data_IF_990024020364
#
_entry.id   IF_990024020364
#
_cell.length_a   1.000
_cell.length_b   1.000
_cell.length_c   1.000
_cell.angle_alpha   90.00
_cell.angle_beta   90.00
_cell.angle_gamma   90.00
#
_symmetry.space_group_name_H-M   'P 1'
#
loop_
_entity.id
_entity.type
_entity.pdbx_description
1 polymer ?
#
# COMPACT_ATOMS: atom_id res chain seq x y z
N UNK A 1 32.73 -49.50 69.96
CA UNK A 1 32.98 -48.17 70.07
C UNK A 1 32.66 -47.52 68.06
N UNK A 2 31.27 -47.11 68.18
CA UNK A 2 30.78 -46.67 66.97
C UNK A 2 31.24 -45.87 66.52
N UNK A 3 32.14 -44.56 65.71
CA UNK A 3 31.98 -43.80 64.60
C UNK A 3 30.34 -42.93 64.53
N UNK A 4 29.73 -41.72 65.06
CA UNK A 4 28.74 -41.07 64.64
C UNK A 4 28.97 -39.91 63.85
N UNK A 5 28.90 -39.89 62.42
CA UNK A 5 29.01 -38.49 61.87
C UNK A 5 28.22 -37.10 61.94
N UNK A 6 28.53 -36.18 62.84
CA UNK A 6 27.31 -35.46 63.28
C UNK A 6 26.90 -34.53 61.99
N UNK A 7 28.07 -33.59 61.40
CA UNK A 7 27.70 -33.24 60.07
C UNK A 7 29.03 -33.31 59.09
N UNK A 8 28.64 -33.38 57.68
CA UNK A 8 29.87 -32.74 56.77
C UNK A 8 29.71 -31.64 56.03
N UNK A 9 30.16 -30.42 55.96
CA UNK A 9 30.41 -29.34 56.05
C UNK A 9 31.37 -28.93 54.75
N UNK A 10 30.71 -29.07 53.39
CA UNK A 10 31.89 -28.50 52.17
C UNK A 10 32.53 -27.40 52.63
N UNK A 11 34.33 -27.05 53.42
CA UNK A 11 34.25 -25.84 53.21
C UNK A 11 34.79 -25.41 51.54
N UNK A 12 34.37 -24.69 51.17
CA UNK A 12 34.72 -23.93 49.71
C UNK A 12 35.76 -24.99 49.14
N UNK A 13 34.43 -25.60 47.51
CA UNK A 13 35.01 -25.97 46.73
C UNK A 13 36.39 -25.00 45.77
N UNK A 14 37.12 -24.56 46.41
CA UNK A 14 38.13 -23.83 45.81
C UNK A 14 38.92 -24.36 44.60
N UNK A 15 38.64 -24.42 43.36
CA UNK A 15 39.19 -25.08 41.95
C UNK A 15 40.68 -24.43 42.67
N UNK A 16 41.88 -25.67 41.99
CA UNK A 16 43.13 -25.37 41.84
C UNK A 16 43.41 -24.12 40.90
N UNK A 17 44.17 -22.90 41.11
CA UNK A 17 44.16 -21.58 40.63
C UNK A 17 44.07 -21.87 38.94
N UNK A 18 44.97 -23.35 38.34
CA UNK A 18 45.46 -23.68 37.48
C UNK A 18 44.44 -23.68 36.34
N UNK A 19 43.32 -24.15 36.79
CA UNK A 19 42.01 -24.88 36.58
C UNK A 19 41.23 -24.01 36.43
N UNK A 20 40.88 -23.32 37.19
CA UNK A 20 39.85 -22.36 37.39
C UNK A 20 39.93 -21.22 36.31
N UNK A 21 41.31 -20.66 35.50
CA UNK A 21 41.04 -20.12 34.90
C UNK A 21 40.47 -20.72 33.42
N UNK A 22 41.49 -21.61 32.91
CA UNK A 22 40.55 -22.61 31.45
C UNK A 22 39.26 -22.91 31.44
N UNK A 23 38.06 -23.06 32.98
CA UNK A 23 37.03 -23.05 32.81
C UNK A 23 36.19 -22.08 32.46
N UNK A 24 36.77 -20.89 33.64
CA UNK A 24 36.47 -19.49 32.64
C UNK A 24 36.22 -19.08 31.86
N UNK A 25 37.28 -19.05 31.03
CA UNK A 25 37.60 -19.11 29.42
C UNK A 25 36.94 -19.90 28.77
N UNK A 26 36.08 -21.15 29.39
CA UNK A 26 35.78 -22.07 28.00
C UNK A 26 34.25 -21.62 28.43
N UNK A 27 33.76 -20.58 29.65
CA UNK A 27 32.14 -20.18 30.08
C UNK A 27 32.49 -18.89 29.16
N UNK A 28 33.23 -18.29 29.37
CA UNK A 28 33.12 -16.87 28.58
C UNK A 28 32.55 -17.46 27.03
N UNK A 29 33.88 -18.06 26.52
CA UNK A 29 33.32 -18.58 24.87
C UNK A 29 32.42 -19.16 24.30
N UNK A 30 31.77 -19.63 25.35
CA UNK A 30 30.28 -20.52 25.39
C UNK A 30 29.24 -19.58 25.63
N UNK A 31 29.12 -18.61 26.33
CA UNK A 31 28.33 -17.48 26.58
C UNK A 31 28.49 -16.80 25.01
N UNK A 32 29.33 -16.51 24.92
CA UNK A 32 29.83 -15.79 22.92
C UNK A 32 29.14 -16.27 22.14
N UNK A 33 29.26 -17.76 22.06
CA UNK A 33 28.37 -18.57 20.72
C UNK A 33 26.92 -18.22 20.98
N UNK A 34 26.42 -18.42 22.28
CA UNK A 34 25.33 -18.40 22.25
C UNK A 34 25.10 -16.96 22.38
N UNK A 35 25.54 -15.83 22.70
CA UNK A 35 24.88 -14.77 22.50
C UNK A 35 24.94 -14.40 20.45
N UNK A 36 25.57 -14.95 20.38
CA UNK A 36 26.30 -14.75 18.65
C UNK A 36 24.91 -15.44 18.04
N UNK A 37 24.80 -16.56 18.33
CA UNK A 37 23.31 -17.53 17.99
C UNK A 37 22.27 -16.71 18.01
N UNK A 38 21.75 -16.28 19.11
CA UNK A 38 20.74 -15.74 19.42
C UNK A 38 20.83 -14.78 18.50
N UNK A 39 21.39 -13.88 18.30
CA UNK A 39 21.04 -12.39 17.30
C UNK A 39 21.41 -13.26 15.53
N UNK A 40 22.15 -14.11 15.61
CA UNK A 40 21.89 -14.87 14.20
C UNK A 40 20.14 -15.08 13.74
N UNK A 41 20.11 -15.82 15.01
CA UNK A 41 18.66 -16.28 14.65
C UNK A 41 17.61 -14.72 14.51
N UNK A 42 17.89 -14.06 15.43
CA UNK A 42 16.98 -12.73 15.60
C UNK A 42 17.08 -12.23 14.16
N UNK A 43 18.05 -11.68 13.24
CA UNK A 43 18.44 -11.43 12.35
C UNK A 43 17.54 -11.91 11.41
N UNK A 44 17.51 -13.40 11.47
CA UNK A 44 17.35 -13.99 10.15
C UNK A 44 16.11 -13.93 10.05
N UNK A 45 14.88 -14.55 11.63
CA UNK A 45 13.84 -14.07 11.26
C UNK A 45 13.27 -12.88 10.84
N UNK A 46 13.72 -11.60 11.83
CA UNK A 46 13.37 -10.34 11.33
C UNK A 46 13.34 -10.05 9.45
N UNK A 47 14.77 -10.48 9.18
CA UNK A 47 14.91 -10.97 7.59
C UNK A 47 13.64 -11.24 7.19
N UNK A 48 13.48 -12.48 7.34
CA UNK A 48 12.33 -13.73 6.91
C UNK A 48 10.33 -12.56 7.02
N UNK A 49 10.46 -11.91 8.02
CA UNK A 49 9.33 -11.36 8.65
C UNK A 49 9.45 -10.34 7.45
N UNK A 50 10.28 -9.40 7.04
CA UNK A 50 10.54 -8.42 6.59
C UNK A 50 10.02 -8.76 5.04
N UNK A 51 10.46 -9.97 4.28
CA UNK A 51 10.07 -10.37 3.41
C UNK A 51 9.24 -10.37 3.14
N UNK A 52 8.66 -11.21 4.07
CA UNK A 52 7.24 -11.20 3.85
C UNK A 52 6.08 -10.52 3.77
N UNK A 53 6.32 -9.47 4.75
CA UNK A 53 5.55 -8.59 4.50
C UNK A 53 5.69 -7.30 3.62
N UNK A 54 7.04 -6.92 3.06
CA UNK A 54 7.13 -6.69 1.95
C UNK A 54 6.33 -7.23 0.87
N UNK A 55 6.46 -8.66 0.55
CA UNK A 55 5.37 -8.89 -0.57
C UNK A 55 4.33 -9.13 -0.31
N UNK A 56 3.78 -9.50 0.88
CA UNK A 56 2.27 -8.95 1.15
C UNK A 56 1.70 -7.65 1.00
N UNK A 57 2.44 -6.42 1.20
CA UNK A 57 2.04 -5.12 1.07
C UNK A 57 1.89 -5.13 -0.52
N UNK A 58 2.90 -5.59 -1.39
CA UNK A 58 3.49 -5.06 -2.85
C UNK A 58 1.76 -6.47 -3.53
N UNK A 59 1.29 -7.35 -2.90
CA UNK A 59 0.40 -7.86 -3.40
C UNK A 59 -0.82 -7.94 -3.32
N UNK A 60 -1.05 -6.61 -2.45
CA UNK A 60 -2.46 -6.24 -1.86
C UNK A 60 -2.24 -4.64 -2.81
N UNK A 61 -1.43 -3.94 -2.88
CA UNK A 61 -1.05 -2.76 -3.85
C UNK A 61 -1.41 -2.86 -5.37
N UNK A 62 -0.75 -3.88 -6.00
CA UNK A 62 -1.30 -4.24 -6.98
C UNK A 62 -2.84 -4.98 -6.70
N UNK A 63 -3.14 -5.95 -6.16
CA UNK A 63 -4.54 -6.44 -6.34
C UNK A 63 -5.51 -4.76 -6.50
N UNK A 64 -5.08 -3.68 -5.37
CA UNK A 64 -6.13 -2.75 -5.22
C UNK A 64 -6.22 -1.98 -6.45
N UNK A 65 -5.02 -1.57 -6.93
CA UNK A 65 -4.59 -0.88 -8.14
C UNK A 65 -5.60 -2.02 -9.70
N UNK A 66 -5.54 -2.90 -9.91
CA UNK A 66 -5.98 -4.09 -10.57
C UNK A 66 -7.38 -4.01 -10.52
N UNK A 67 -8.17 -3.95 -8.83
CA UNK A 67 -9.20 -3.76 -9.29
C UNK A 67 -10.13 -2.29 -9.33
N UNK A 68 -8.92 -1.11 -8.88
CA UNK A 68 -9.53 -0.20 -9.58
C UNK A 68 -9.89 0.48 -10.97
N UNK A 69 -8.63 0.07 -11.60
CA UNK A 69 -8.33 0.16 -12.78
C UNK A 69 -9.72 -0.74 -13.49
N UNK A 70 -9.82 -2.42 -12.87
CA UNK A 70 -11.28 -2.77 -13.87
C UNK A 70 -12.33 -2.11 -13.43
N UNK A 71 -12.73 -1.21 -12.15
CA UNK A 71 -13.82 -0.81 -11.64
C UNK A 71 -14.04 0.92 -13.10
N UNK A 72 -12.80 1.50 -12.92
CA UNK A 72 -13.11 2.34 -13.76
C UNK A 72 -13.73 1.77 -15.20
N UNK A 73 -12.63 0.92 -15.92
CA UNK A 73 -12.72 0.42 -17.03
C UNK A 73 -14.68 -0.14 -17.53
N UNK A 74 -14.92 -0.54 -16.45
CA UNK A 74 -16.34 -1.03 -16.72
C UNK A 74 -17.35 0.31 -16.38
N UNK A 75 -16.68 0.64 -15.64
CA UNK A 75 -17.55 2.50 -15.12
C UNK A 75 -17.72 3.50 -16.66
N UNK A 76 -16.74 3.38 -17.12
CA UNK A 76 -16.01 4.17 -18.66
C UNK A 76 -16.89 3.38 -19.87
N UNK A 77 -17.16 1.98 -19.77
CA UNK A 77 -17.64 1.21 -20.80
C UNK A 77 -19.62 1.56 -20.80
N UNK A 78 -19.85 1.39 -19.30
CA UNK A 78 -20.83 1.46 -19.18
C UNK A 78 -21.49 2.73 -19.18
N UNK A 79 -21.30 3.80 -19.32
CA UNK A 79 -20.82 5.35 -19.64
C UNK A 79 -21.14 5.82 -20.96
N UNK A 80 -20.18 5.15 -21.56
CA UNK A 80 -20.15 5.05 -23.31
C UNK A 80 -21.51 4.69 -23.84
N UNK A 81 -21.91 3.20 -23.24
CA UNK A 81 -23.08 2.92 -23.44
C UNK A 81 -24.26 3.37 -23.37
N UNK A 82 -24.19 4.21 -22.29
CA UNK A 82 -25.64 5.07 -22.36
C UNK A 82 -25.72 5.99 -22.86
N UNK A 83 -24.60 6.55 -23.00
CA UNK A 83 -24.40 7.75 -23.87
C UNK A 83 -24.57 7.24 -25.54
N UNK A 84 -24.14 6.09 -25.77
CA UNK A 84 -24.50 5.55 -26.97
C UNK A 84 -25.77 5.53 -27.71
N UNK A 85 -26.81 4.80 -26.44
CA UNK A 85 -28.06 4.23 -26.42
C UNK A 85 -28.90 6.12 -26.58
N UNK A 86 -28.53 6.82 -25.65
CA UNK A 86 -29.45 7.88 -26.00
C UNK A 86 -29.05 8.80 -27.15
N UNK A 87 -28.06 8.81 -27.74
CA UNK A 87 -27.41 9.54 -28.52
C UNK A 87 -28.53 9.21 -29.81
N UNK A 88 -28.67 7.33 -30.19
CA UNK A 88 -29.28 7.12 -31.00
C UNK A 88 -30.76 7.49 -30.55
N UNK A 89 -31.39 7.07 -29.98
CA UNK A 89 -32.33 8.06 -29.40
C UNK A 89 -33.09 9.53 -30.08
N UNK A 90 -32.65 10.63 -29.56
CA UNK A 90 -32.18 11.99 -29.81
C UNK A 90 -31.03 12.47 -30.42
N UNK A 91 -31.18 12.36 -31.74
CA UNK A 91 -29.88 12.99 -32.04
C UNK A 91 -29.77 15.18 -31.46
N UNK A 92 -31.04 15.89 -31.02
CA UNK A 92 -30.96 16.83 -30.82
C UNK A 92 -30.30 16.82 -28.98
N UNK A 93 -30.06 15.39 -28.29
CA UNK A 93 -29.66 15.76 -27.37
C UNK A 93 -28.13 15.61 -27.51
N UNK A 94 -27.63 15.14 -28.55
CA UNK A 94 -26.35 14.98 -29.09
C UNK A 94 -25.68 16.72 -29.28
N UNK A 95 -26.29 17.13 -30.41
CA UNK A 95 -25.92 18.62 -30.66
C UNK A 95 -26.37 19.80 -29.61
N UNK A 96 -26.65 19.28 -28.16
CA UNK A 96 -26.72 19.82 -27.21
C UNK A 96 -25.53 19.90 -26.26
N UNK A 97 -25.32 18.70 -25.92
CA UNK A 97 -24.03 18.37 -25.31
C UNK A 97 -22.71 18.25 -25.43
N UNK A 98 -22.74 18.61 -26.88
CA UNK A 98 -21.27 18.92 -27.97
C UNK A 98 -21.57 20.96 -27.70
N UNK A 99 -22.18 21.37 -27.56
CA UNK A 99 -22.55 22.40 -27.61
C UNK A 99 -21.80 23.30 -25.89
N UNK A 100 -22.64 21.92 -25.04
CA UNK A 100 -21.95 22.16 -23.56
C UNK A 100 -20.56 21.65 -23.38
N UNK A 101 -19.81 21.07 -23.76
CA UNK A 101 -18.21 20.43 -24.04
C UNK A 101 -18.08 21.90 -25.02
N UNK A 102 -18.10 22.62 -25.95
CA UNK A 102 -17.53 23.38 -26.59
C UNK A 102 -17.76 24.74 -25.48
N UNK A 103 -18.85 24.55 -24.78
CA UNK A 103 -18.65 26.12 -23.79
C UNK A 103 -17.77 25.91 -22.35
N UNK A 104 -17.50 24.70 -21.90
CA UNK A 104 -16.67 24.15 -21.06
C UNK A 104 -14.78 24.80 -21.84
N UNK A 105 -14.59 23.99 -22.73
CA UNK A 105 -12.73 25.01 -22.94
C UNK A 105 -12.83 25.94 -23.29
N UNK A 106 -14.12 26.74 -24.02
CA UNK A 106 -13.43 28.56 -24.26
C UNK A 106 -13.96 29.32 -22.94
N UNK A 107 -14.76 28.87 -21.98
CA UNK A 107 -15.05 29.67 -20.71
C UNK A 107 -13.83 28.97 -19.40
N UNK A 108 -12.85 28.22 -19.72
CA UNK A 108 -12.09 27.65 -18.94
C UNK A 108 -10.67 28.56 -19.45
N UNK A 109 -10.57 28.79 -21.08
CA UNK A 109 -9.51 29.69 -21.41
C UNK A 109 -10.11 31.38 -21.00
N UNK A 110 -8.87 31.82 -20.77
CA UNK A 110 -9.28 33.85 -20.81
C UNK A 110 -8.85 34.58 -21.87
N UNK A 111 -9.99 33.66 -23.33
CA UNK A 111 -9.35 33.40 -24.68
C UNK A 111 -11.38 34.69 -24.96
N UNK A 112 -11.43 35.94 -25.30
CA UNK A 112 -12.22 36.48 -25.67
C UNK A 112 -12.88 36.17 -27.67
N UNK A 113 -14.01 35.45 -26.91
CA UNK A 113 -14.32 34.51 -28.24
C UNK A 113 -15.41 35.03 -28.82
N UNK A 114 -14.91 35.53 -29.92
CA UNK A 114 -15.95 36.40 -31.09
C UNK A 114 -17.00 35.22 -32.08
N UNK A 115 -17.92 35.35 -31.65
CA UNK A 115 -18.86 34.34 -32.18
C UNK A 115 -19.99 35.55 -32.99
N UNK A 116 -20.50 35.05 -34.39
CA UNK A 116 -21.54 35.19 -34.74
C UNK A 116 -23.10 35.25 -34.52
N UNK A 117 -24.02 36.38 -34.04
CA UNK A 117 -25.23 35.95 -33.17
C UNK A 117 -25.58 34.97 -34.12
N UNK A 118 -25.51 34.50 -35.17
CA UNK A 118 -26.17 33.93 -36.02
C UNK A 118 -25.53 31.84 -35.82
N UNK A 119 -24.80 31.98 -34.70
CA UNK A 119 -23.78 30.38 -35.04
C UNK A 119 -24.66 29.89 -33.87
N UNK A 120 -24.54 28.64 -34.82
CA UNK A 120 -24.99 27.27 -34.04
C UNK A 120 -24.65 26.79 -32.48
N UNK A 121 -23.31 27.33 -32.21
CA UNK A 121 -22.96 27.36 -31.00
C UNK A 121 -23.75 28.05 -29.91
N UNK A 122 -24.41 29.09 -30.10
CA UNK A 122 -25.36 30.46 -29.33
C UNK A 122 -26.83 29.63 -29.39
N UNK A 123 -26.91 28.68 -29.76
CA UNK A 123 -28.93 28.66 -30.37
C UNK A 123 -29.23 28.14 -29.44
N UNK A 124 -28.09 27.32 -28.16
CA UNK A 124 -28.70 26.79 -27.43
C UNK A 124 -28.35 27.86 -26.06
N UNK A 125 -27.80 28.73 -26.08
CA UNK A 125 -27.88 30.27 -25.19
C UNK A 125 -28.69 31.20 -25.34
N UNK A 126 -29.28 31.61 -26.61
CA UNK A 126 -30.46 32.35 -26.30
C UNK A 126 -31.26 32.24 -26.53
N UNK A 127 -31.70 30.82 -26.59
CA UNK A 127 -33.30 30.23 -26.31
C UNK A 127 -33.54 31.03 -24.72
N UNK A 128 -34.35 30.86 -23.96
CA UNK A 128 -34.96 31.36 -22.60
C UNK A 128 -36.14 30.29 -22.42
N UNK A 129 -36.31 28.73 -22.89
CA UNK A 129 -37.04 28.44 -22.57
C UNK A 129 -36.54 26.70 -22.83
N UNK A 130 -36.34 25.97 -21.62
CA UNK A 130 -36.38 24.51 -21.07
C UNK A 130 -37.79 24.41 -20.83
N UNK A 131 -38.15 22.98 -22.00
CA UNK A 131 -39.82 23.04 -22.06
C UNK A 131 -39.88 21.66 -23.29
N UNK A 132 -39.38 20.39 -22.88
CA UNK A 132 -39.20 18.89 -23.13
C UNK A 132 -38.52 18.01 -22.88
#
# INVERSE_FOLDING_TARGET
MGIEIIDVRIKRADFPPDIETSVFARMEAERERIASGLRAEGTQRDSEIRAEVDRRVNIILETAQGRSALLRGEAEQEAITILAKSLEKDPDFYDFRRSLEAYKVFMDSQTTVILDPDSDLLKFLSTPNGGG
#
